data_IF_078783101099
#
_entry.id   IF_078783101099
#
_cell.length_a   1.000
_cell.length_b   1.000
_cell.length_c   1.000
_cell.angle_alpha   90.00
_cell.angle_beta   90.00
_cell.angle_gamma   90.00
#
_symmetry.space_group_name_H-M   'P 1'
#
loop_
_entity.id
_entity.type
_entity.pdbx_description
1 polymer ?
#
# COMPACT_ATOMS: atom_id res chain seq x y z
N UNK A 1 4.90 -17.44 10.86
CA UNK A 1 3.64 -16.91 9.44
C UNK A 1 3.12 -15.26 10.60
N UNK A 2 3.42 -15.02 9.25
CA UNK A 2 2.94 -12.95 9.53
C UNK A 2 1.50 -13.44 9.41
N UNK A 3 0.85 -12.73 9.87
CA UNK A 3 -0.52 -12.81 10.04
C UNK A 3 -1.01 -11.54 9.61
N UNK A 4 -0.74 -10.40 8.44
CA UNK A 4 -1.28 -9.51 8.08
C UNK A 4 -2.51 -9.08 8.73
N UNK A 5 -2.90 -8.16 9.71
CA UNK A 5 -4.02 -8.48 10.90
C UNK A 5 -4.59 -7.05 10.51
N UNK A 6 -4.09 -6.15 9.51
CA UNK A 6 -4.86 -5.01 8.98
C UNK A 6 -5.58 -5.11 7.60
N UNK A 7 -6.87 -4.73 7.71
CA UNK A 7 -7.85 -4.04 6.40
C UNK A 7 -7.23 -2.91 6.09
N UNK A 8 -6.52 -2.03 4.86
CA UNK A 8 -6.31 -1.33 4.33
C UNK A 8 -7.29 -0.26 3.83
N UNK A 9 -8.01 -1.24 3.40
CA UNK A 9 -9.27 -0.66 2.45
C UNK A 9 -9.98 0.33 3.37
N UNK A 10 -10.50 0.12 3.95
CA UNK A 10 -11.30 1.22 5.09
C UNK A 10 -10.57 2.17 5.86
N UNK A 11 -9.15 2.02 5.67
CA UNK A 11 -8.38 3.34 5.92
C UNK A 11 -8.30 4.19 4.93
N UNK A 12 -8.22 4.02 3.63
CA UNK A 12 -8.07 4.60 2.49
C UNK A 12 -9.07 5.36 2.13
N UNK A 13 -10.30 4.78 1.88
CA UNK A 13 -11.40 5.23 2.30
C UNK A 13 -12.17 6.27 2.90
N UNK A 14 -11.55 6.10 4.25
CA UNK A 14 -11.43 7.54 5.62
C UNK A 14 -10.52 8.89 4.98
N UNK A 15 -9.37 8.29 4.91
CA UNK A 15 -8.39 9.37 4.05
C UNK A 15 -9.22 10.00 2.89
N UNK A 16 -9.44 9.45 2.44
CA UNK A 16 -10.62 9.64 1.01
C UNK A 16 -11.62 10.65 1.15
N UNK A 17 -12.12 10.04 2.34
CA UNK A 17 -13.62 11.16 2.65
C UNK A 17 -12.97 12.62 2.98
N UNK A 18 -11.96 12.70 3.21
CA UNK A 18 -11.13 14.02 4.01
C UNK A 18 -10.21 14.65 3.35
N UNK A 19 -10.44 14.10 1.70
CA UNK A 19 -9.55 14.93 0.53
C UNK A 19 -8.35 14.90 0.88
N UNK A 20 -7.63 13.53 1.47
CA UNK A 20 -6.32 13.72 1.74
C UNK A 20 -5.27 13.29 0.24
N UNK A 21 -4.65 14.41 -0.27
CA UNK A 21 -3.66 14.72 -1.09
C UNK A 21 -2.09 14.34 -1.00
N UNK A 22 -1.65 14.23 0.28
CA UNK A 22 -0.75 13.18 0.89
C UNK A 22 0.30 12.14 0.28
N UNK A 23 0.79 11.88 0.46
CA UNK A 23 1.92 10.25 0.42
C UNK A 23 1.27 9.58 0.74
N UNK A 24 1.50 8.31 0.06
CA UNK A 24 1.62 7.21 0.89
C UNK A 24 2.72 6.51 0.76
N UNK A 25 3.59 5.76 1.38
CA UNK A 25 4.33 4.84 1.57
C UNK A 25 4.58 3.52 1.87
N UNK A 26 4.82 2.97 0.70
CA UNK A 26 4.76 1.37 1.71
C UNK A 26 6.37 0.74 1.92
N UNK A 27 5.89 0.31 3.26
CA UNK A 27 6.88 -0.30 3.84
C UNK A 27 6.92 -2.06 4.32
N UNK A 28 7.92 -2.71 4.32
CA UNK A 28 7.34 -3.91 4.16
C UNK A 28 8.64 -4.54 4.94
N UNK A 29 9.19 -6.05 5.59
CA UNK A 29 10.37 -6.68 5.56
C UNK A 29 11.53 -6.64 4.59
N UNK A 30 12.41 -5.94 5.27
CA UNK A 30 14.02 -6.02 4.38
C UNK A 30 15.10 -7.12 4.86
N UNK A 31 15.19 -7.95 5.63
CA UNK A 31 15.74 -8.90 4.86
C UNK A 31 15.80 -9.59 3.54
N UNK A 32 17.20 -9.32 2.76
CA UNK A 32 17.34 -9.46 1.54
C UNK A 32 17.73 -10.92 1.00
N UNK A 33 17.66 -11.51 2.22
CA UNK A 33 17.56 -13.15 1.85
C UNK A 33 16.52 -13.78 1.68
N UNK A 34 15.81 -13.21 2.68
CA UNK A 34 14.23 -13.78 2.28
C UNK A 34 13.28 -13.45 1.97
N UNK A 35 13.47 -11.61 1.40
CA UNK A 35 12.44 -11.31 0.86
C UNK A 35 13.63 -9.94 -0.44
N UNK A 36 13.82 -10.54 -1.46
CA UNK A 36 14.44 -9.55 -2.36
C UNK A 36 13.67 -8.38 -2.72
N UNK A 37 14.87 -7.25 -2.65
CA UNK A 37 14.20 -6.15 -2.41
C UNK A 37 13.01 -5.72 -3.97
N UNK A 38 13.49 -5.78 -5.19
CA UNK A 38 12.99 -5.49 -6.40
C UNK A 38 11.35 -5.83 -6.64
N UNK A 39 11.52 -7.33 -5.59
CA UNK A 39 10.34 -8.40 -5.71
C UNK A 39 9.27 -7.95 -4.79
N UNK A 40 9.66 -7.20 -3.44
CA UNK A 40 8.45 -6.66 -2.76
C UNK A 40 8.29 -5.34 -2.74
N UNK A 41 9.12 -4.42 -3.21
CA UNK A 41 8.65 -3.30 -3.44
C UNK A 41 7.79 -3.17 -4.80
N UNK A 42 8.03 -4.09 -5.69
CA UNK A 42 6.54 -4.55 -6.91
C UNK A 42 5.38 -4.91 -6.35
N UNK A 43 5.70 -6.18 -5.26
CA UNK A 43 4.27 -6.78 -4.74
C UNK A 43 3.91 -5.72 -3.63
N UNK A 44 4.40 -4.70 -3.31
CA UNK A 44 4.02 -3.49 -2.44
C UNK A 44 3.05 -2.16 -3.14
N UNK A 45 3.82 -1.89 -4.19
CA UNK A 45 3.12 -1.22 -4.64
C UNK A 45 2.34 -1.33 -5.92
N UNK A 46 2.02 -2.84 -6.43
CA UNK A 46 0.70 -3.20 -6.74
C UNK A 46 -0.18 -3.29 -5.96
N UNK A 47 0.08 -3.46 -4.55
CA UNK A 47 -0.91 -4.11 -3.68
C UNK A 47 -1.71 -2.87 -3.28
N UNK A 48 -0.33 -1.48 -3.29
CA UNK A 48 -0.98 -0.46 -3.00
C UNK A 48 -1.80 0.69 -4.28
N UNK A 49 -1.42 0.52 -5.35
CA UNK A 49 -2.23 0.37 -6.49
C UNK A 49 -4.17 0.28 -6.88
N UNK A 50 -3.95 -0.73 -6.51
CA UNK A 50 -5.27 -1.83 -6.00
C UNK A 50 -6.07 -0.99 -5.00
N UNK A 51 -5.63 -0.93 -4.26
CA UNK A 51 -6.57 -0.65 -3.17
C UNK A 51 -6.52 0.73 -2.82
N UNK A 52 -5.79 1.43 -3.57
CA UNK A 52 -5.80 3.09 -3.99
C UNK A 52 -6.98 2.91 -4.97
N UNK A 53 -6.94 2.84 -5.84
CA UNK A 53 -8.67 2.23 -7.00
C UNK A 53 -9.44 2.10 -6.61
N UNK A 54 -9.25 1.34 -5.67
CA UNK A 54 -11.06 0.79 -4.90
C UNK A 54 -10.98 2.01 -3.91
N UNK A 55 -10.50 2.70 -3.36
CA UNK A 55 -10.72 3.62 -2.51
C UNK A 55 -11.39 5.07 -3.26
N UNK A 56 -10.90 4.97 -5.32
CA UNK A 56 -11.47 6.22 -5.61
C UNK A 56 -10.52 7.30 -5.53
N UNK A 57 -9.18 7.05 -5.32
CA UNK A 57 -7.78 7.57 -5.80
C UNK A 57 -7.54 7.50 -6.81
N UNK A 58 -6.84 8.92 -7.36
CA UNK A 58 -6.15 9.30 -8.45
C UNK A 58 -4.58 9.23 -8.10
N UNK A 59 -3.53 8.83 -8.60
CA UNK A 59 -2.30 8.67 -7.96
C UNK A 59 -1.75 9.03 -9.51
N UNK A 60 -0.63 9.93 -8.72
CA UNK A 60 0.30 10.94 -9.79
C UNK A 60 1.52 9.67 -9.82
N UNK A 61 1.63 10.00 -11.32
CA UNK A 61 2.63 9.36 -12.12
C UNK A 61 4.26 9.83 -12.00
#
# INVERSE_FOLDING_TARGET
EISASIDFLPIFERLSSYDYEGWFVVEAEQDPALNPPLEMARKGHAALMQLMAQAEYSVAS
#
